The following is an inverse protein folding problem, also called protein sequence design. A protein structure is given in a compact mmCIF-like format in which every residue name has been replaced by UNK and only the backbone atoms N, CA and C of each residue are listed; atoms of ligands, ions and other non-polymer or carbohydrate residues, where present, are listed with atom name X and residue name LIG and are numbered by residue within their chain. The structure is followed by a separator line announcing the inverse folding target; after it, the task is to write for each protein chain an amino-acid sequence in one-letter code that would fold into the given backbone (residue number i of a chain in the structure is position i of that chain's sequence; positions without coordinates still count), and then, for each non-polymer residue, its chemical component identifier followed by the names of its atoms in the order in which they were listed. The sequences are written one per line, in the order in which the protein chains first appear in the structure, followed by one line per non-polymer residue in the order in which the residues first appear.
data_IF_574524775426
#
_entry.id   IF_574524775426
#
_cell.length_a   1.000
_cell.length_b   1.000
_cell.length_c   1.000
_cell.angle_alpha   90.00
_cell.angle_beta   90.00
_cell.angle_gamma   90.00
#
_symmetry.space_group_name_H-M   'P 1'
#
loop_
_entity.id
_entity.type
_entity.pdbx_description
1 polymer ?
#
# COMPACT_ATOMS: atom_id res chain seq x y z
N UNK A 1 -16.28 -32.51 4.48
CA UNK A 1 -14.59 -32.21 4.85
C UNK A 1 -14.77 -31.53 3.44
N UNK A 2 -15.05 -30.32 3.26
CA UNK A 2 -14.75 -29.49 1.78
C UNK A 2 -13.41 -29.47 1.44
N UNK A 3 -12.73 -29.77 0.87
CA UNK A 3 -11.51 -29.33 0.39
C UNK A 3 -11.54 -28.13 -0.77
N UNK A 4 -11.43 -26.97 0.24
CA UNK A 4 -11.05 -25.71 -0.38
C UNK A 4 -9.75 -25.55 -1.25
N UNK A 5 -10.13 -25.55 -2.14
CA UNK A 5 -9.13 -25.68 -3.28
C UNK A 5 -8.63 -23.87 -3.22
N UNK A 6 -7.29 -23.62 -2.46
CA UNK A 6 -6.96 -22.24 -2.76
C UNK A 6 -6.83 -22.08 -3.97
N UNK A 7 -7.06 -21.07 -4.33
CA UNK A 7 -7.02 -20.44 -5.39
C UNK A 7 -5.35 -20.10 -5.78
N UNK A 8 -3.99 -20.52 -6.94
CA UNK A 8 -2.95 -20.54 -7.00
C UNK A 8 -2.42 -19.71 -8.08
N UNK A 9 -1.25 -19.17 -8.15
CA UNK A 9 -0.87 -18.35 -9.24
C UNK A 9 -0.13 -19.46 -10.37
N UNK A 10 -0.02 -19.84 -11.46
CA UNK A 10 -0.09 -20.43 -12.26
C UNK A 10 1.37 -20.75 -12.82
N UNK A 11 2.02 -19.83 -11.96
CA UNK A 11 3.40 -19.63 -12.67
C UNK A 11 4.38 -20.53 -11.67
N UNK A 12 3.75 -19.92 -10.47
CA UNK A 12 4.94 -20.10 -9.21
C UNK A 12 4.24 -21.23 -8.03
N UNK A 13 2.66 -21.84 -8.07
CA UNK A 13 2.04 -22.49 -7.14
C UNK A 13 1.93 -22.02 -6.30
N UNK A 14 2.08 -20.60 -5.79
CA UNK A 14 1.45 -19.77 -4.33
C UNK A 14 0.06 -19.13 -4.28
N UNK A 15 -0.27 -19.39 -2.80
CA UNK A 15 -1.63 -18.87 -2.98
C UNK A 15 -1.67 -17.39 -3.17
N UNK A 16 -2.98 -16.57 -3.65
CA UNK A 16 -2.91 -15.12 -3.37
C UNK A 16 -2.62 -14.79 -2.12
N UNK A 17 -2.25 -13.75 -1.80
CA UNK A 17 -2.11 -12.91 -0.88
C UNK A 17 -3.81 -11.86 -0.30
N UNK A 18 -4.07 -12.49 1.15
CA UNK A 18 -5.50 -11.99 1.66
C UNK A 18 -4.77 -10.94 2.80
N UNK A 19 -5.52 -10.31 3.30
CA UNK A 19 -5.56 -9.08 4.63
C UNK A 19 -6.47 -10.08 5.21
N UNK A 20 -5.65 -10.08 6.58
CA UNK A 20 -6.41 -10.85 8.01
C UNK A 20 -6.19 -9.80 8.83
N UNK A 21 -7.46 -9.86 9.70
CA UNK A 21 -7.05 -8.77 11.51
C UNK A 21 -6.85 -9.99 12.46
N UNK A 22 -6.61 -9.46 13.58
CA UNK A 22 -5.80 -9.88 14.26
C UNK A 22 -5.82 -9.44 16.03
N UNK A 23 -6.42 -9.47 16.86
CA UNK A 23 -6.12 -9.02 18.09
C UNK A 23 -4.66 -9.21 18.54
N UNK A 24 -4.08 -7.91 19.83
CA UNK A 24 -2.91 -8.13 20.09
C UNK A 24 -3.35 -7.80 21.70
N UNK A 25 -2.42 -9.03 22.23
CA UNK A 25 -2.96 -9.16 24.08
C UNK A 25 -1.54 -8.06 24.32
N UNK A 26 -1.73 -7.76 25.86
CA UNK A 26 -1.02 -7.30 26.93
C UNK A 26 0.36 -7.52 26.65
N UNK A 27 0.63 -8.86 26.53
CA UNK A 27 2.08 -9.62 25.81
C UNK A 27 2.60 -9.23 24.50
N UNK A 28 1.96 -8.38 23.74
CA UNK A 28 2.20 -8.35 22.10
C UNK A 28 2.21 -9.40 21.28
N UNK A 29 1.22 -10.32 21.87
CA UNK A 29 0.87 -11.52 20.89
C UNK A 29 -0.53 -11.48 20.21
N UNK A 30 -0.23 -11.87 18.88
CA UNK A 30 -1.12 -11.79 17.75
C UNK A 30 -2.15 -12.97 18.27
N UNK A 31 -3.43 -12.40 18.59
CA UNK A 31 -4.41 -13.46 19.18
C UNK A 31 -5.67 -13.60 17.63
N UNK A 32 -6.71 -14.62 17.92
CA UNK A 32 -7.50 -14.58 17.14
C UNK A 32 -7.60 -13.93 15.46
N UNK A 33 -6.83 -14.49 14.87
CA UNK A 33 -6.84 -13.95 13.38
C UNK A 33 -7.69 -14.46 12.55
N UNK A 34 -8.08 -13.56 11.90
CA UNK A 34 -9.04 -13.73 11.28
C UNK A 34 -9.13 -13.03 9.65
N UNK A 35 -9.42 -13.62 8.19
CA UNK A 35 -9.63 -13.23 7.44
C UNK A 35 -10.59 -11.50 7.61
N UNK A 36 -9.87 -10.66 7.08
CA UNK A 36 -10.48 -9.23 6.81
C UNK A 36 -12.20 -9.55 6.14
N UNK A 37 -13.00 -9.44 6.74
CA UNK A 37 -14.31 -8.76 5.97
C UNK A 37 -14.27 -7.82 5.54
N UNK A 38 -15.58 -8.14 4.43
CA UNK A 38 -16.45 -7.18 3.36
C UNK A 38 -15.81 -7.62 2.43
N UNK A 39 -15.61 -6.47 1.08
CA UNK A 39 -14.51 -6.71 -0.42
C UNK A 39 -14.00 -6.32 -0.22
N UNK A 40 -12.85 -6.81 0.72
CA UNK A 40 -11.75 -6.08 0.67
C UNK A 40 -10.50 -6.77 0.01
N UNK A 41 -10.42 -8.28 0.59
CA UNK A 41 -10.21 -9.04 -0.07
C UNK A 41 -10.62 -10.23 -1.30
N UNK A 42 -10.07 -10.20 -2.53
CA UNK A 42 -10.72 -10.55 -3.81
C UNK A 42 -9.63 -12.32 -4.06
N UNK A 43 -10.10 -12.67 -5.28
CA UNK A 43 -9.05 -13.61 -5.85
C UNK A 43 -8.25 -13.09 -6.42
N UNK A 44 -7.00 -12.42 -6.11
CA UNK A 44 -6.37 -11.84 -6.87
C UNK A 44 -5.30 -11.39 -5.27
N UNK A 45 -4.28 -10.65 -5.15
CA UNK A 45 -3.35 -9.93 -3.72
C UNK A 45 -3.96 -8.76 -3.79
N UNK A 46 -4.03 -8.50 -2.29
CA UNK A 46 -4.32 -7.58 -1.66
C UNK A 46 -3.01 -7.85 -0.85
N UNK A 47 -2.43 -6.56 -0.43
CA UNK A 47 -1.41 -6.58 0.48
C UNK A 47 -1.18 -5.00 1.08
N UNK A 48 -0.44 -4.86 2.33
CA UNK A 48 0.43 -3.51 2.58
C UNK A 48 -1.02 -2.88 2.90
N UNK A 49 -1.33 -2.40 4.46
CA UNK A 49 -2.77 -1.70 4.45
C UNK A 49 -2.34 -1.03 5.21
N UNK A 50 -2.36 0.52 5.53
CA UNK A 50 -2.15 1.16 6.80
C UNK A 50 -4.04 1.77 7.20
N UNK A 51 -4.39 1.83 8.32
CA UNK A 51 -5.17 2.67 9.05
C UNK A 51 -4.84 4.16 9.29
N UNK A 52 -6.19 4.98 9.05
CA UNK A 52 -6.13 6.23 8.91
C UNK A 52 -6.04 6.29 11.27
N UNK A 53 -5.21 7.55 11.27
CA UNK A 53 -5.10 7.58 13.07
C UNK A 53 -6.09 7.51 13.38
N UNK A 54 -7.46 7.74 13.10
CA UNK A 54 -8.66 8.10 13.78
C UNK A 54 -9.33 6.69 13.75
N UNK A 55 -8.63 5.58 12.92
CA UNK A 55 -9.31 4.75 13.12
C UNK A 55 -10.41 4.62 11.82
N UNK A 56 -10.87 5.44 11.03
CA UNK A 56 -12.27 5.17 10.05
C UNK A 56 -11.92 5.21 8.72
N UNK A 57 -10.48 5.47 8.47
CA UNK A 57 -10.33 4.52 7.26
C UNK A 57 -9.17 3.50 6.79
N UNK A 58 -8.85 2.50 5.99
CA UNK A 58 -8.24 1.48 5.68
C UNK A 58 -7.72 2.15 4.42
N UNK A 59 -6.38 2.28 3.88
CA UNK A 59 -5.91 2.24 2.85
C UNK A 59 -5.19 0.86 2.73
N UNK A 60 -4.99 0.54 1.34
CA UNK A 60 -4.24 -0.79 0.78
C UNK A 60 -4.12 -1.15 -0.38
N UNK A 61 -3.10 -1.67 -0.80
CA UNK A 61 -2.73 -2.20 -1.80
C UNK A 61 -3.55 -3.23 -2.67
N UNK A 62 -4.18 -3.44 -3.93
CA UNK A 62 -4.48 -4.32 -4.79
C UNK A 62 -4.21 -5.02 -6.21
N UNK A 63 -4.14 -6.06 -6.22
CA UNK A 63 -4.33 -5.66 -7.65
C UNK A 63 -5.28 -4.82 -8.46
N UNK A 64 -5.18 -4.68 -9.69
CA UNK A 64 -6.35 -3.73 -10.64
C UNK A 64 -7.31 -4.76 -10.87
N UNK A 65 -8.29 -4.89 -10.06
CA UNK A 65 -9.84 -5.43 -10.19
C UNK A 65 -9.97 -5.09 -9.14
N UNK A 66 -11.75 -4.87 -10.08
CA UNK A 66 -12.47 -3.51 -9.83
C UNK A 66 -13.90 -4.26 -10.34
N UNK A 67 -15.07 -4.27 -9.36
CA UNK A 67 -16.56 -4.53 -10.36
C UNK A 67 -16.17 -5.90 -10.59
N UNK A 68 -15.58 -7.10 -10.18
CA UNK A 68 -14.81 -8.14 -10.72
C UNK A 68 -14.66 -8.21 -12.16
N UNK A 69 -13.82 -7.24 -12.72
CA UNK A 69 -13.67 -6.91 -13.78
C UNK A 69 -11.68 -6.96 -13.45
N UNK A 70 -10.73 -7.89 -13.93
CA UNK A 70 -9.73 -7.70 -14.07
C UNK A 70 -9.02 -6.55 -15.06
N UNK A 71 -8.33 -5.96 -15.11
CA UNK A 71 -7.66 -4.93 -15.96
C UNK A 71 -6.23 -4.84 -16.14
N UNK A 72 -5.88 -4.89 -17.39
CA UNK A 72 -4.56 -4.73 -17.89
C UNK A 72 -4.05 -3.84 -17.95
N UNK A 73 -2.45 -3.12 -18.41
CA UNK A 73 -2.09 -2.58 -19.32
C UNK A 73 -1.81 -2.83 -21.09
N UNK A 74 -1.68 -1.86 -21.47
CA UNK A 74 -1.30 -2.51 -23.15
C UNK A 74 -0.10 -3.90 -23.08
N UNK A 75 0.57 -4.35 -22.03
CA UNK A 75 1.53 -5.38 -21.94
C UNK A 75 0.61 -6.34 -21.38
N UNK A 76 -0.35 -6.43 -21.28
CA UNK A 76 -1.44 -7.36 -19.89
C UNK A 76 -0.57 -7.41 -19.03
N UNK A 77 0.04 -6.32 -17.94
CA UNK A 77 0.60 -6.62 -16.81
C UNK A 77 -0.35 -6.08 -16.01
N UNK A 78 -1.05 -6.40 -14.85
CA UNK A 78 -1.80 -5.85 -13.99
C UNK A 78 -0.92 -5.25 -12.78
N UNK A 79 -1.32 -3.96 -13.13
CA UNK A 79 -0.58 -2.77 -12.09
C UNK A 79 -1.41 -3.19 -10.62
N UNK A 80 -0.55 -2.67 -9.90
CA UNK A 80 -1.09 -2.82 -8.24
C UNK A 80 -1.83 -0.96 -8.27
N UNK A 81 -2.53 -0.96 -7.59
CA UNK A 81 -3.61 0.13 -6.90
C UNK A 81 -3.67 0.28 -5.59
N UNK A 82 -4.10 1.67 -5.69
CA UNK A 82 -4.28 1.85 -3.96
C UNK A 82 -5.98 2.36 -3.88
N UNK A 83 -6.42 1.57 -2.47
CA UNK A 83 -7.81 1.75 -2.27
C UNK A 83 -7.86 1.83 -0.99
N UNK A 84 -8.95 2.87 -0.56
CA UNK A 84 -9.60 3.24 0.66
C UNK A 84 -10.79 2.05 0.61
N UNK A 85 -10.98 2.19 2.19
CA UNK A 85 -12.28 1.39 2.55
C UNK A 85 -12.34 2.31 3.98
N UNK A 86 -13.86 2.94 3.86
CA UNK A 86 -14.31 3.79 5.44
C UNK A 86 -14.87 2.45 6.24
N UNK A 87 -14.49 2.55 7.62
CA UNK A 87 -15.15 1.72 8.54
C UNK A 87 -16.64 2.39 8.69
N UNK A 88 -17.22 1.21 8.61
CA UNK A 88 -18.63 1.49 8.84
C UNK A 88 -19.41 0.69 10.29
N UNK A 89 -20.46 1.07 10.69
CA UNK A 89 -20.96 0.64 12.05
C UNK A 89 -20.84 -1.11 11.99
N UNK A 90 -21.23 -1.40 10.61
CA UNK A 90 -21.23 -3.45 9.86
C UNK A 90 -19.98 -3.32 9.82
N UNK A 91 -18.68 -2.86 10.00
CA UNK A 91 -17.20 -2.89 9.30
C UNK A 91 -16.82 -2.23 8.31
N UNK A 92 -16.25 -2.77 6.98
CA UNK A 92 -15.57 -1.93 6.20
C UNK A 92 -16.81 -2.02 4.97
N UNK A 93 -16.89 -0.61 5.05
CA UNK A 93 -17.52 -0.17 3.54
C UNK A 93 -17.31 -0.76 2.54
N UNK A 94 -18.07 0.54 1.28
CA UNK A 94 -17.70 0.09 -0.49
C UNK A 94 -15.78 0.54 -0.55
N UNK A 95 -15.41 -0.10 -1.38
CA UNK A 95 -13.97 0.06 -1.33
C UNK A 95 -14.27 1.03 -2.69
N UNK A 96 -12.94 1.77 -2.77
CA UNK A 96 -13.20 2.98 -3.57
C UNK A 96 -11.57 3.40 -4.05
N UNK A 97 -11.12 2.94 -5.22
CA UNK A 97 -10.25 2.61 -5.69
C UNK A 97 -9.80 5.01 -5.49
N UNK A 98 -8.51 4.91 -5.26
CA UNK A 98 -7.76 5.92 -5.14
C UNK A 98 -7.69 7.04 -6.49
N UNK A 99 -7.92 8.41 -6.45
CA UNK A 99 -8.16 9.03 -7.60
C UNK A 99 -6.47 9.60 -8.69
N UNK A 100 -5.77 9.24 -7.61
CA UNK A 100 -4.09 9.15 -8.93
C UNK A 100 -4.02 7.66 -9.31
N UNK A 101 -4.65 6.87 -9.42
CA UNK A 101 -4.10 5.63 -10.05
C UNK A 101 -4.13 5.74 -11.06
N UNK A 102 -3.81 4.95 -12.02
CA UNK A 102 -3.73 4.75 -13.50
C UNK A 102 -3.58 3.14 -13.84
N UNK A 103 -4.16 3.09 -15.01
CA UNK A 103 -3.97 1.74 -15.69
C UNK A 103 -2.65 1.45 -16.00
N UNK A 104 -1.87 2.67 -16.61
CA UNK A 104 0.09 2.32 -17.11
C UNK A 104 0.80 2.42 -16.19
N UNK A 105 0.42 2.26 -14.49
CA UNK A 105 1.82 2.43 -13.72
C UNK A 105 1.60 1.70 -12.29
N UNK A 106 1.73 1.35 -11.49
CA UNK A 106 1.67 0.64 -10.36
C UNK A 106 1.19 2.07 -9.65
N UNK A 107 0.76 1.64 -8.27
CA UNK A 107 0.85 2.64 -6.69
C UNK A 107 0.27 1.81 -6.05
N UNK A 108 1.45 1.86 -4.84
CA UNK A 108 1.61 0.77 -3.96
C UNK A 108 2.11 1.27 -2.27
N UNK A 109 2.00 0.24 -1.40
CA UNK A 109 2.58 0.20 -0.36
C UNK A 109 2.16 1.70 0.06
N UNK A 110 0.67 1.93 1.19
CA UNK A 110 0.58 3.09 1.56
C UNK A 110 0.88 3.66 2.81
N UNK A 111 1.72 4.70 3.61
CA UNK A 111 2.28 5.07 4.52
C UNK A 111 1.31 6.45 4.77
N UNK A 112 0.79 6.43 6.29
CA UNK A 112 -0.06 7.59 6.50
C UNK A 112 0.56 8.80 7.51
N UNK A 113 0.55 9.86 8.07
CA UNK A 113 1.47 10.68 8.40
C UNK A 113 -0.01 10.59 10.30
N UNK A 114 1.32 10.40 11.30
CA UNK A 114 0.57 10.71 12.23
C UNK A 114 -1.08 11.44 12.45
N UNK A 115 -0.37 12.53 11.96
CA UNK A 115 -1.47 13.94 11.77
C UNK A 115 -3.18 13.30 10.87
N UNK A 116 -2.85 12.31 9.70
CA UNK A 116 -3.27 11.65 9.04
C UNK A 116 -3.60 12.84 7.95
N UNK A 117 -2.97 13.51 7.39
CA UNK A 117 -2.83 14.30 6.55
C UNK A 117 -2.17 14.16 5.24
N UNK A 118 -1.25 13.12 5.17
CA UNK A 118 -0.55 13.24 4.09
C UNK A 118 -0.43 11.74 4.12
N UNK A 119 -0.36 11.23 2.65
CA UNK A 119 -0.45 10.06 2.45
C UNK A 119 0.48 9.58 1.68
N UNK A 120 1.84 8.70 1.74
CA UNK A 120 3.15 8.24 1.35
C UNK A 120 2.95 6.67 0.41
N UNK A 121 3.53 6.52 -0.74
CA UNK A 121 3.17 5.68 -1.66
C UNK A 121 4.25 4.98 -2.41
N UNK A 122 4.68 4.38 -2.66
CA UNK A 122 5.61 3.85 -3.77
C UNK A 122 4.65 3.61 -5.49
N UNK A 123 5.27 4.12 -6.57
CA UNK A 123 4.69 4.06 -7.56
C UNK A 123 6.02 4.51 -8.76
N UNK A 124 6.29 3.40 -10.02
CA UNK A 124 6.65 3.85 -11.34
C UNK A 124 6.10 4.54 -12.74
N UNK A 125 4.99 5.38 -11.87
CA UNK A 125 4.13 6.78 -12.66
C UNK A 125 5.59 7.41 -13.38
N UNK A 126 5.21 8.54 -14.54
CA UNK A 126 6.00 9.04 -15.10
C UNK A 126 5.89 10.25 -14.31
N UNK A 127 7.41 10.46 -14.51
CA UNK A 127 8.35 11.35 -13.82
C UNK A 127 9.28 11.01 -11.86
N UNK A 128 8.93 9.39 -11.94
CA UNK A 128 9.82 8.88 -11.44
C UNK A 128 11.40 8.73 -12.11
N UNK A 129 12.47 8.54 -10.66
CA UNK A 129 13.63 8.80 -11.32
C UNK A 129 14.27 7.21 -11.46
N UNK A 130 14.28 6.28 -10.91
CA UNK A 130 14.01 5.17 -10.72
C UNK A 130 13.10 4.41 -11.17
N UNK A 131 13.22 2.80 -10.88
CA UNK A 131 12.25 1.63 -11.22
C UNK A 131 10.72 2.07 -10.35
N UNK A 132 10.64 2.12 -9.43
CA UNK A 132 9.77 3.07 -8.57
C UNK A 132 10.16 4.01 -7.44
N UNK A 133 9.68 5.19 -7.13
CA UNK A 133 10.32 6.18 -6.20
C UNK A 133 8.90 5.95 -5.05
N UNK A 134 9.19 6.77 -4.20
CA UNK A 134 8.19 7.29 -3.23
C UNK A 134 7.94 8.60 -3.95
N UNK A 135 6.35 8.81 -3.41
CA UNK A 135 5.47 9.93 -3.72
C UNK A 135 4.53 10.12 -2.23
N UNK A 136 4.54 11.59 -2.54
CA UNK A 136 3.58 11.93 -1.07
C UNK A 136 2.22 12.53 -2.22
N UNK A 137 0.78 12.22 -1.22
CA UNK A 137 -0.33 13.38 -1.68
C UNK A 137 -1.08 14.02 -0.34
N UNK A 138 -1.38 15.04 -0.16
CA UNK A 138 -2.14 15.49 1.01
C UNK A 138 -3.56 15.08 0.71
N UNK A 139 -3.93 14.70 1.95
CA UNK A 139 -5.18 14.52 2.16
C UNK A 139 -6.28 15.86 2.88
N UNK A 140 -7.25 16.40 2.40
CA UNK A 140 -7.76 17.36 2.59
C UNK A 140 -8.80 17.12 3.63
N UNK A 141 -9.42 18.07 4.31
CA UNK A 141 -10.28 17.78 5.93
C UNK A 141 -11.60 16.98 5.10
N UNK A 142 -11.82 17.31 4.22
CA UNK A 142 -13.10 16.58 3.31
C UNK A 142 -12.96 15.47 2.65
N UNK A 143 -11.74 14.77 2.81
CA UNK A 143 -11.26 13.61 2.36
C UNK A 143 -10.87 13.80 0.85
N UNK A 144 -10.96 14.72 0.27
CA UNK A 144 -10.26 14.98 -1.34
C UNK A 144 -8.26 14.92 -1.04
N UNK A 145 -8.03 14.82 -2.22
CA UNK A 145 -6.56 14.33 -2.55
C UNK A 145 -5.83 15.71 -3.58
N UNK A 146 -4.75 16.19 -2.69
CA UNK A 146 -4.11 17.04 -3.08
C UNK A 146 -3.67 16.84 -4.96
N UNK A 147 -2.41 17.56 -4.55
CA UNK A 147 -1.77 17.01 -6.00
C UNK A 147 -0.61 16.14 -5.60
N UNK A 148 -0.35 14.97 -5.98
CA UNK A 148 1.01 14.05 -6.03
C UNK A 148 2.37 14.77 -6.31
N UNK A 149 3.03 14.49 -5.88
CA UNK A 149 4.34 15.23 -5.47
C UNK A 149 5.35 13.78 -4.99
N UNK A 150 6.58 13.98 -5.91
CA UNK A 150 7.78 12.86 -6.07
C UNK A 150 8.60 13.88 -4.51
N UNK A 151 9.31 12.65 -4.26
CA UNK A 151 9.93 12.82 -2.80
C UNK A 151 11.41 13.98 -3.30
N UNK A 152 12.10 13.32 -4.35
CA UNK A 152 13.01 14.07 -5.03
C UNK A 152 14.36 13.31 -4.45
N UNK A 153 15.43 13.55 -5.16
CA UNK A 153 16.10 12.79 -5.17
C UNK A 153 17.43 12.55 -3.73
N UNK A 154 17.06 13.44 -3.04
CA UNK A 154 17.49 12.81 -1.06
C UNK A 154 16.80 11.42 -1.22
N UNK A 155 16.08 11.19 -1.55
CA UNK A 155 14.97 10.46 -0.81
C UNK A 155 14.78 9.02 -2.30
N UNK A 156 14.84 9.12 -3.52
CA UNK A 156 14.54 8.62 -4.67
C UNK A 156 16.22 8.43 -5.19
N UNK A 157 15.79 7.14 -5.73
CA UNK A 157 17.44 6.72 -6.83
C UNK A 157 17.03 6.44 -7.84
N UNK A 158 18.01 5.51 -8.68
CA UNK A 158 17.59 4.89 -9.85
C UNK A 158 17.29 3.70 -9.39
N UNK A 159 17.47 3.01 -8.43
CA UNK A 159 16.82 1.99 -7.98
C UNK A 159 15.48 1.86 -7.58
N UNK A 160 14.73 1.02 -6.53
CA UNK A 160 13.69 1.22 -5.79
C UNK A 160 13.46 1.26 -4.93
N UNK A 161 12.62 2.71 -4.61
CA UNK A 161 12.02 2.80 -3.31
C UNK A 161 10.52 2.51 -3.12
N UNK A 162 10.44 1.52 -1.77
CA UNK A 162 9.28 1.23 -1.66
C UNK A 162 8.90 0.56 -0.12
N UNK A 163 7.49 0.97 0.12
CA UNK A 163 7.73 -0.05 1.82
C UNK A 163 7.63 1.30 2.08
N UNK A 164 6.78 2.64 2.28
CA UNK A 164 7.17 3.85 3.12
C UNK A 164 6.56 3.45 4.30
N UNK A 165 7.00 3.69 5.49
CA UNK A 165 6.21 3.68 6.71
C UNK A 165 6.71 5.45 7.57
N UNK A 166 5.73 5.80 8.08
CA UNK A 166 5.67 7.25 9.15
C UNK A 166 5.66 6.90 10.66
N UNK A 167 6.58 6.95 11.00
CA UNK A 167 7.19 6.93 12.31
C UNK A 167 6.46 7.93 13.41
N UNK A 168 5.64 7.58 14.73
CA UNK A 168 5.25 9.12 15.16
C UNK A 168 6.08 10.25 15.46
N UNK A 169 7.07 10.03 15.49
CA UNK A 169 8.42 11.10 15.67
C UNK A 169 8.24 11.56 14.33
N UNK A 170 7.48 11.13 13.24
CA UNK A 170 7.67 12.07 11.71
C UNK A 170 8.54 11.38 11.12
N UNK A 171 9.61 10.48 11.38
CA UNK A 171 10.60 10.03 10.51
C UNK A 171 9.88 9.17 9.60
N UNK A 172 10.47 8.92 8.28
CA UNK A 172 10.21 8.31 7.09
C UNK A 172 11.17 6.66 6.90
N UNK A 173 11.29 5.42 7.00
CA UNK A 173 11.80 4.64 6.69
C UNK A 173 10.67 4.26 5.66
N UNK A 174 11.87 3.31 4.78
CA UNK A 174 11.32 3.05 3.14
C UNK A 174 12.52 1.59 3.05
N UNK A 175 12.22 0.89 2.22
CA UNK A 175 13.07 0.03 1.23
C UNK A 175 13.50 0.38 0.24
N UNK A 176 15.28 -0.03 -0.36
CA UNK A 176 15.72 0.70 -1.38
C UNK A 176 16.26 -0.24 -1.74
N UNK A 177 17.03 -0.62 -3.19
CA UNK A 177 18.02 -1.37 -3.59
C UNK A 177 18.81 -0.45 -4.56
N UNK A 178 18.93 1.09 -4.22
CA UNK A 178 19.18 2.31 -4.86
C UNK A 178 20.38 2.68 -4.00
N UNK A 179 20.69 2.10 -2.97
CA UNK A 179 21.46 2.48 -2.25
C UNK A 179 22.75 1.22 -1.56
N UNK A 180 23.83 2.20 -0.98
CA UNK A 180 24.76 0.97 -0.71
C UNK A 180 24.21 0.51 0.55
N UNK A 181 24.13 -1.18 0.65
CA UNK A 181 23.64 -2.05 1.59
C UNK A 181 24.34 -3.44 1.29
N UNK A 182 23.48 -4.15 1.97
CA UNK A 182 23.69 -5.85 2.26
C UNK A 182 23.83 -6.87 1.06
N UNK A 183 22.35 -6.02 0.10
CA UNK A 183 22.08 -6.66 -1.13
C UNK A 183 20.97 -7.05 -0.99
N UNK A 184 19.74 -6.32 -2.39
CA UNK A 184 18.73 -6.60 -2.56
C UNK A 184 18.19 -5.32 -1.53
N UNK A 185 16.99 -4.69 -1.39
CA UNK A 185 16.09 -4.20 -0.54
C UNK A 185 16.67 -3.92 1.11
N UNK A 186 17.15 -2.60 1.25
CA UNK A 186 17.27 -2.60 2.48
C UNK A 186 16.72 -1.45 3.38
N UNK A 187 16.79 -1.38 4.56
CA UNK A 187 16.00 -0.21 5.51
C UNK A 187 16.47 0.72 5.32
N UNK A 188 15.94 2.09 4.77
CA UNK A 188 16.94 3.21 4.97
C UNK A 188 15.99 4.48 6.34
N UNK A 189 16.36 5.17 6.59
CA UNK A 189 15.62 6.10 7.20
C UNK A 189 15.60 7.56 6.90
N UNK A 190 14.61 8.53 6.26
CA UNK A 190 15.09 9.61 6.43
C UNK A 190 14.67 10.47 7.19
N UNK A 191 14.93 11.57 8.21
CA UNK A 191 14.66 12.00 8.81
C UNK A 191 14.19 13.92 7.87
N UNK A 192 13.30 14.21 8.26
CA UNK A 192 12.88 15.47 7.66
C UNK A 192 13.68 17.20 8.39
N UNK A 193 13.67 16.66 9.45
CA UNK A 193 14.37 17.69 10.17
C UNK A 193 15.75 17.85 10.65
N UNK A 194 16.45 17.04 10.62
CA UNK A 194 17.62 16.80 10.12
C UNK A 194 18.79 17.27 8.32
N UNK A 195 18.06 18.19 7.87
CA UNK A 195 18.94 18.45 6.61
C UNK A 195 20.42 18.68 6.68
#
# INVERSE_FOLDING_TARGET
TGVFTRRVHKWNNQPFLDLYVGDIDDQNQVNTVSKLGGSVNTEFHESTAVLSPDGNALYFTRNNFTKDQYRADSNKTNRLKLYKAAKTAEGLGAIEELPFNDNSFSTAHPAITPDGKTLYFASDRPGSLGESDLWKVAINEDGSFGTVENLGDKINTPGRETFPFISKDGKLYFSTDGRAGLGGLDVYVYDFESE
#
